data_IF_290047096928
#
_entry.id   IF_290047096928
#
_cell.length_a   1.000
_cell.length_b   1.000
_cell.length_c   1.000
_cell.angle_alpha   90.00
_cell.angle_beta   90.00
_cell.angle_gamma   90.00
#
_symmetry.space_group_name_H-M   'P 1'
#
loop_
_entity.id
_entity.type
_entity.pdbx_description
1 polymer ?
#
# COMPACT_ATOMS: atom_id res chain seq x y z
N UNK A 1 70.20 31.68 -34.58
CA UNK A 1 70.69 32.03 -33.41
C UNK A 1 69.29 32.40 -32.58
N UNK A 2 68.96 32.10 -31.19
CA UNK A 2 67.84 32.26 -30.83
C UNK A 2 66.53 30.93 -30.76
N UNK A 3 67.13 29.52 -30.61
CA UNK A 3 65.96 28.72 -30.20
C UNK A 3 66.34 28.57 -28.58
N UNK A 4 67.18 28.86 -27.63
CA UNK A 4 67.53 28.74 -26.39
C UNK A 4 66.70 30.16 -25.62
N UNK A 5 66.55 31.41 -26.27
CA UNK A 5 65.71 32.18 -25.81
C UNK A 5 64.27 31.42 -26.30
N UNK A 6 63.94 30.95 -27.58
CA UNK A 6 62.39 30.45 -27.67
C UNK A 6 62.38 29.72 -26.69
N UNK A 7 62.80 28.38 -26.34
CA UNK A 7 62.19 27.53 -25.58
C UNK A 7 62.31 28.14 -23.98
N UNK A 8 63.05 29.15 -23.80
CA UNK A 8 62.65 30.20 -22.38
C UNK A 8 61.43 31.02 -22.10
N UNK A 9 61.68 31.30 -23.51
CA UNK A 9 59.95 32.13 -23.30
C UNK A 9 58.76 31.17 -23.50
N UNK A 10 58.72 30.06 -24.12
CA UNK A 10 57.65 29.10 -24.21
C UNK A 10 57.81 28.33 -22.48
N UNK A 11 58.95 28.61 -21.75
CA UNK A 11 58.62 27.99 -20.40
C UNK A 11 58.20 28.86 -19.24
N UNK A 12 57.44 30.13 -19.14
CA UNK A 12 56.72 31.22 -18.91
C UNK A 12 55.95 30.73 -18.06
N UNK A 13 55.43 31.16 -17.00
CA UNK A 13 55.64 30.64 -15.44
C UNK A 13 54.95 29.42 -14.52
N UNK A 14 55.79 29.18 -13.58
CA UNK A 14 55.73 27.78 -13.36
C UNK A 14 56.94 26.99 -12.77
N UNK A 15 57.37 26.11 -11.95
CA UNK A 15 58.63 25.57 -11.27
C UNK A 15 58.77 25.37 -12.61
N UNK A 16 60.16 25.54 -13.59
CA UNK A 16 60.84 24.75 -14.58
C UNK A 16 60.89 23.43 -13.56
N UNK A 17 60.25 21.91 -14.58
CA UNK A 17 60.43 21.19 -14.04
C UNK A 17 61.83 21.13 -15.24
N UNK A 18 62.91 20.62 -14.41
CA UNK A 18 64.63 20.75 -14.90
C UNK A 18 63.92 19.33 -16.04
N UNK A 19 63.24 17.95 -15.61
CA UNK A 19 63.20 16.78 -16.25
C UNK A 19 62.73 16.87 -17.48
N UNK A 20 61.58 18.01 -17.81
CA UNK A 20 61.07 19.05 -19.54
C UNK A 20 61.92 19.13 -20.05
N UNK A 21 62.95 19.52 -19.08
CA UNK A 21 63.90 20.69 -20.06
C UNK A 21 65.32 19.74 -20.93
N UNK A 22 65.06 18.71 -19.55
CA UNK A 22 66.35 17.65 -20.24
C UNK A 22 65.63 16.90 -20.96
N UNK A 23 64.66 16.80 -20.81
CA UNK A 23 64.10 16.01 -21.94
C UNK A 23 63.30 16.38 -23.37
N UNK A 24 63.14 17.64 -23.17
CA UNK A 24 63.04 18.46 -24.91
C UNK A 24 64.93 18.59 -25.15
N UNK A 25 65.21 18.62 -24.37
CA UNK A 25 66.82 18.81 -24.85
C UNK A 25 67.58 17.58 -25.64
N UNK A 26 67.06 16.24 -24.57
CA UNK A 26 67.43 15.08 -25.07
C UNK A 26 66.94 14.50 -26.67
N UNK A 27 65.68 15.02 -26.84
CA UNK A 27 64.64 14.93 -27.93
C UNK A 27 65.32 16.01 -29.28
N UNK A 28 65.36 17.36 -29.14
CA UNK A 28 66.15 18.21 -29.89
C UNK A 28 67.88 17.39 -30.16
N UNK A 29 68.15 16.77 -29.32
CA UNK A 29 69.39 16.36 -29.52
C UNK A 29 69.59 15.16 -30.56
N UNK A 30 68.56 14.19 -30.15
CA UNK A 30 68.16 12.97 -31.08
C UNK A 30 67.90 13.73 -32.70
N UNK A 31 67.13 14.76 -32.66
CA UNK A 31 66.60 14.99 -34.24
C UNK A 31 67.25 16.09 -34.45
N UNK A 32 68.92 16.17 -34.08
CA UNK A 32 69.61 16.98 -35.12
C UNK A 32 70.01 16.68 -36.32
N UNK A 33 70.06 17.81 -37.00
CA UNK A 33 70.52 18.06 -38.23
C UNK A 33 72.18 17.70 -37.97
N UNK A 34 72.94 17.44 -38.25
CA UNK A 34 74.54 17.06 -38.31
C UNK A 34 74.95 18.10 -36.76
N UNK A 35 75.13 18.93 -36.84
CA UNK A 35 76.20 19.53 -35.44
C UNK A 35 75.10 20.51 -34.67
N UNK A 36 73.58 20.89 -35.68
CA UNK A 36 73.07 21.62 -34.92
C UNK A 36 71.54 21.76 -34.75
N UNK A 37 70.95 22.29 -34.02
CA UNK A 37 70.27 22.49 -33.32
C UNK A 37 69.15 22.83 -34.30
N UNK A 38 68.06 22.57 -35.02
CA UNK A 38 66.96 23.66 -35.94
C UNK A 38 65.70 23.98 -35.41
N UNK A 39 65.81 24.83 -35.09
CA UNK A 39 63.91 25.93 -34.99
C UNK A 39 63.31 24.83 -35.77
N UNK A 40 63.22 24.31 -36.70
CA UNK A 40 62.77 23.31 -37.55
C UNK A 40 62.50 21.66 -36.82
N UNK A 41 63.77 21.55 -36.75
CA UNK A 41 63.47 20.10 -35.77
C UNK A 41 62.36 20.69 -34.11
N UNK A 42 62.69 21.65 -33.37
CA UNK A 42 61.83 22.05 -32.66
C UNK A 42 60.35 22.02 -32.78
N UNK A 43 59.99 22.49 -33.97
CA UNK A 43 58.47 22.97 -34.63
C UNK A 43 58.23 21.41 -35.21
N UNK A 44 59.14 20.16 -35.55
CA UNK A 44 58.54 19.12 -35.86
C UNK A 44 58.00 18.32 -34.67
N UNK A 45 58.80 18.57 -33.76
CA UNK A 45 58.58 17.93 -32.09
C UNK A 45 57.26 19.32 -31.12
N UNK A 46 56.91 19.68 -32.16
CA UNK A 46 55.73 20.24 -31.49
C UNK A 46 55.74 20.94 -30.12
N UNK A 47 57.51 21.62 -29.95
CA UNK A 47 57.33 22.38 -29.18
C UNK A 47 57.47 21.84 -27.54
N UNK A 48 57.35 22.53 -26.87
CA UNK A 48 57.50 21.86 -25.32
C UNK A 48 56.60 20.83 -24.82
N UNK A 49 55.26 21.59 -25.48
CA UNK A 49 53.60 21.10 -25.44
C UNK A 49 53.58 19.55 -26.25
N UNK A 50 54.48 19.44 -27.47
CA UNK A 50 54.04 18.31 -28.24
C UNK A 50 55.45 17.45 -27.73
N UNK A 51 56.33 17.33 -26.70
CA UNK A 51 57.03 16.43 -26.40
C UNK A 51 56.39 15.89 -24.81
N UNK A 52 55.80 16.86 -24.16
CA UNK A 52 55.03 16.74 -23.30
C UNK A 52 53.87 15.78 -23.12
N UNK A 53 53.06 15.81 -24.29
CA UNK A 53 51.83 15.34 -24.98
C UNK A 53 52.70 13.52 -25.14
N UNK A 54 53.78 13.61 -25.84
CA UNK A 54 54.49 12.33 -26.55
C UNK A 54 54.74 11.24 -25.31
N UNK A 55 55.09 12.52 -24.29
CA UNK A 55 55.67 11.35 -23.21
C UNK A 55 54.37 10.70 -22.15
N UNK A 56 53.83 11.71 -22.21
CA UNK A 56 52.29 11.22 -21.54
C UNK A 56 51.26 10.03 -22.45
N UNK A 57 51.40 10.69 -23.76
CA UNK A 57 50.95 8.83 -24.30
C UNK A 57 51.90 7.67 -24.28
N UNK A 58 53.42 7.75 -24.76
CA UNK A 58 53.97 6.62 -24.22
C UNK A 58 53.68 6.19 -22.87
N UNK A 59 53.52 7.35 -21.07
CA UNK A 59 52.94 6.77 -20.39
C UNK A 59 51.84 6.16 -20.49
N UNK A 60 51.21 6.63 -20.81
CA UNK A 60 49.75 6.15 -20.32
C UNK A 60 49.62 4.35 -21.45
N UNK A 61 50.04 4.45 -22.90
CA UNK A 61 49.91 3.61 -23.53
C UNK A 61 50.86 2.30 -22.75
N UNK A 62 52.00 2.42 -22.08
CA UNK A 62 52.29 1.26 -21.07
C UNK A 62 51.78 0.96 -19.62
N UNK A 63 50.76 1.82 -19.60
CA UNK A 63 49.93 1.44 -18.48
C UNK A 63 48.96 0.34 -19.02
N UNK A 64 49.00 -1.12 -17.63
CA UNK A 64 47.74 -2.21 -17.94
C UNK A 64 46.25 -1.71 -18.04
N UNK A 65 45.49 -2.44 -18.89
CA UNK A 65 44.28 -2.09 -19.18
C UNK A 65 43.07 -1.41 -18.25
N UNK A 66 43.06 -1.78 -17.03
CA UNK A 66 42.69 -1.51 -15.93
C UNK A 66 43.08 -0.43 -15.63
N UNK A 67 44.32 -0.16 -15.75
CA UNK A 67 44.82 1.27 -14.83
C UNK A 67 44.83 2.77 -15.79
N UNK A 68 44.77 1.74 -17.49
CA UNK A 68 44.19 2.83 -18.36
C UNK A 68 42.91 3.35 -18.12
N UNK A 69 42.05 2.57 -17.71
CA UNK A 69 40.55 2.96 -17.27
C UNK A 69 40.28 3.87 -16.45
N UNK A 70 41.34 3.38 -15.32
CA UNK A 70 40.95 4.66 -14.04
C UNK A 70 41.92 5.80 -14.38
N UNK A 71 42.90 5.81 -14.87
CA UNK A 71 44.09 6.90 -15.80
C UNK A 71 43.22 7.92 -16.77
N UNK A 72 42.41 7.41 -17.31
CA UNK A 72 41.20 7.81 -18.02
C UNK A 72 40.00 8.86 -17.50
N UNK A 73 40.01 8.05 -16.36
CA UNK A 73 38.82 8.29 -15.23
C UNK A 73 38.93 9.80 -14.34
N UNK A 74 40.72 9.24 -14.03
CA UNK A 74 41.26 10.56 -13.06
C UNK A 74 41.60 11.50 -13.81
N UNK A 75 41.49 12.14 -15.40
CA UNK A 75 42.26 12.88 -16.69
C UNK A 75 40.78 13.49 -16.49
N UNK A 76 39.78 12.56 -17.08
CA UNK A 76 38.61 13.49 -17.08
C UNK A 76 38.01 14.08 -15.87
N UNK A 77 38.45 14.01 -14.87
CA UNK A 77 38.04 14.97 -13.31
C UNK A 77 39.07 16.09 -13.33
N UNK A 78 39.91 15.85 -14.00
CA UNK A 78 40.52 17.43 -13.85
C UNK A 78 40.17 18.29 -15.19
N UNK A 79 39.46 18.16 -16.22
CA UNK A 79 38.98 18.63 -16.93
C UNK A 79 37.55 19.17 -16.73
N UNK A 80 36.67 20.56 -17.55
CA UNK A 80 35.95 20.64 -17.53
C UNK A 80 34.90 20.78 -18.93
N UNK A 81 34.11 20.78 -19.28
CA UNK A 81 33.19 20.77 -20.25
C UNK A 81 33.72 21.49 -21.72
N UNK A 82 34.08 22.73 -21.02
CA UNK A 82 34.89 23.60 -22.37
C UNK A 82 35.88 23.50 -22.58
N UNK A 83 37.08 22.20 -21.92
CA UNK A 83 38.63 21.85 -22.28
C UNK A 83 39.04 22.99 -21.64
N UNK A 84 39.05 22.82 -19.93
CA UNK A 84 39.82 24.18 -19.24
C UNK A 84 40.20 22.88 -18.09
N UNK A 85 41.26 23.18 -17.52
CA UNK A 85 41.92 22.47 -16.47
C UNK A 85 40.93 22.83 -15.52
N UNK A 86 41.02 21.73 -14.34
CA UNK A 86 40.17 22.59 -12.55
C UNK A 86 41.31 21.56 -12.03
N UNK A 87 41.21 22.36 -11.16
CA UNK A 87 41.95 22.32 -9.78
C UNK A 87 41.19 21.38 -8.54
N UNK A 88 41.34 20.23 -7.95
CA UNK A 88 40.55 19.61 -7.33
C UNK A 88 40.84 18.82 -6.39
N UNK A 89 40.68 18.36 -5.07
CA UNK A 89 40.87 17.71 -4.12
C UNK A 89 41.33 16.37 -4.12
N UNK A 90 42.67 15.82 -4.29
CA UNK A 90 43.21 14.66 -4.28
C UNK A 90 41.95 13.30 -3.73
N UNK A 91 41.04 13.54 -2.69
CA UNK A 91 40.59 12.88 -2.29
C UNK A 91 39.41 12.61 -3.06
N UNK A 92 38.60 13.78 -3.89
CA UNK A 92 37.11 13.80 -4.88
C UNK A 92 37.94 13.25 -5.75
N UNK A 93 39.18 13.55 -6.10
CA UNK A 93 39.56 13.25 -7.83
C UNK A 93 39.45 11.63 -7.70
N UNK A 94 39.70 11.14 -6.54
CA UNK A 94 40.04 9.35 -6.34
C UNK A 94 38.70 8.79 -5.97
N UNK A 95 37.88 9.50 -5.34
CA UNK A 95 36.29 9.02 -5.27
C UNK A 95 35.69 9.13 -6.52
N UNK A 96 35.48 10.17 -7.25
CA UNK A 96 34.85 10.18 -8.63
C UNK A 96 35.45 9.09 -9.61
N UNK A 97 36.98 8.80 -9.14
CA UNK A 97 37.25 7.70 -10.22
C UNK A 97 36.85 6.42 -10.04
N UNK A 98 36.19 6.00 -9.25
CA UNK A 98 35.72 4.83 -8.75
C UNK A 98 36.44 4.27 -7.75
N UNK A 99 37.38 5.31 -6.69
CA UNK A 99 37.71 5.01 -5.21
C UNK A 99 38.74 3.88 -5.17
N UNK A 100 39.43 3.52 -4.25
CA UNK A 100 40.27 2.27 -4.14
C UNK A 100 41.82 2.11 -4.18
N UNK A 101 42.73 1.55 -3.45
CA UNK A 101 44.56 1.69 -3.46
C UNK A 101 44.11 1.62 -4.84
N UNK A 102 44.36 1.27 -5.70
CA UNK A 102 44.82 1.24 -7.43
C UNK A 102 44.75 2.40 -7.84
N UNK A 103 43.41 2.71 -7.68
CA UNK A 103 43.17 4.31 -8.26
C UNK A 103 44.17 5.82 -7.39
N UNK A 104 44.40 5.56 -6.32
CA UNK A 104 45.76 6.28 -5.87
C UNK A 104 47.08 6.03 -6.30
N UNK A 105 47.47 4.78 -6.88
CA UNK A 105 48.42 4.33 -7.09
C UNK A 105 48.70 4.85 -8.98
N UNK A 106 47.57 4.42 -9.63
CA UNK A 106 47.58 5.46 -10.44
C UNK A 106 47.32 6.54 -10.95
N UNK A 107 47.16 7.57 -9.62
CA UNK A 107 47.61 8.90 -9.48
C UNK A 107 48.85 9.10 -9.49
N UNK A 108 49.45 8.66 -8.16
CA UNK A 108 51.02 8.74 -8.34
C UNK A 108 51.96 8.47 -9.41
N UNK A 109 51.58 7.24 -10.35
CA UNK A 109 51.86 7.21 -11.27
C UNK A 109 52.10 8.33 -12.41
N UNK A 110 50.90 8.96 -12.24
CA UNK A 110 50.48 10.34 -13.30
C UNK A 110 51.21 11.11 -12.68
N UNK A 111 51.58 11.97 -11.49
CA UNK A 111 52.28 12.46 -10.91
C UNK A 111 53.93 12.49 -11.08
N UNK A 112 54.25 10.98 -10.83
CA UNK A 112 55.63 11.17 -11.09
C UNK A 112 56.27 11.34 -12.94
N UNK A 113 55.34 10.79 -13.46
CA UNK A 113 55.23 11.16 -15.13
C UNK A 113 54.81 12.59 -15.33
N UNK A 114 54.93 13.61 -14.41
CA UNK A 114 54.57 14.52 -14.88
C UNK A 114 53.10 15.27 -15.57
N UNK A 115 52.40 14.41 -15.83
CA UNK A 115 51.44 14.69 -16.28
C UNK A 115 49.95 15.58 -15.80
N UNK A 116 50.24 15.10 -14.27
CA UNK A 116 49.41 15.92 -13.25
C UNK A 116 50.13 16.71 -12.02
N UNK A 117 49.89 17.72 -11.59
CA UNK A 117 51.19 18.11 -10.23
C UNK A 117 49.78 18.37 -9.53
N UNK A 118 50.65 18.35 -8.36
CA UNK A 118 49.57 18.15 -6.62
C UNK A 118 50.67 19.62 -6.47
N UNK A 119 49.19 20.26 -6.06
CA UNK A 119 49.55 22.02 -5.37
C UNK A 119 49.33 21.80 -3.99
N UNK A 120 49.58 21.55 -3.03
CA UNK A 120 49.01 21.12 -1.64
C UNK A 120 48.85 20.15 -1.56
N UNK A 121 47.05 19.96 -1.21
CA UNK A 121 46.07 18.94 -1.79
C UNK A 121 45.67 18.49 -2.89
N UNK A 122 46.06 19.42 -3.88
CA UNK A 122 44.83 19.75 -5.32
C UNK A 122 45.70 19.15 -6.33
N UNK A 123 44.95 18.52 -7.07
CA UNK A 123 45.48 18.03 -8.20
C UNK A 123 44.99 18.58 -9.26
N UNK A 124 45.96 19.01 -10.29
CA UNK A 124 45.65 19.39 -11.39
C UNK A 124 46.38 19.02 -12.86
N UNK A 125 46.29 19.36 -13.39
CA UNK A 125 46.80 18.92 -14.85
C UNK A 125 48.26 19.68 -14.94
N UNK A 126 49.16 18.98 -15.31
CA UNK A 126 50.54 20.26 -14.94
C UNK A 126 50.83 21.13 -15.64
N UNK A 127 49.96 21.24 -17.35
CA UNK A 127 49.93 22.20 -18.20
C UNK A 127 48.47 22.08 -18.72
N UNK A 128 47.96 22.97 -19.02
CA UNK A 128 47.10 23.48 -20.02
C UNK A 128 47.01 23.28 -21.13
N UNK A 129 48.26 23.12 -22.02
CA UNK A 129 48.26 22.65 -23.49
C UNK A 129 48.35 21.76 -23.84
N UNK A 130 48.53 20.59 -23.04
CA UNK A 130 47.98 19.26 -22.73
C UNK A 130 46.50 18.86 -23.29
N UNK A 131 45.85 19.81 -23.19
CA UNK A 131 44.54 19.26 -23.77
C UNK A 131 44.95 19.92 -24.80
N UNK A 132 45.37 21.12 -25.50
CA UNK A 132 45.46 20.54 -27.73
C UNK A 132 46.47 19.77 -28.17
N UNK A 133 47.50 19.70 -26.94
CA UNK A 133 48.72 18.91 -27.62
C UNK A 133 48.58 17.26 -27.75
N UNK A 134 47.60 16.50 -26.50
CA UNK A 134 47.36 15.48 -26.51
C UNK A 134 46.38 14.75 -27.72
N UNK A 135 46.37 13.82 -28.21
CA UNK A 135 45.05 13.79 -29.18
C UNK A 135 44.22 13.32 -28.48
N UNK A 136 44.68 12.23 -27.75
CA UNK A 136 43.50 11.22 -27.05
C UNK A 136 43.05 11.93 -25.90
N UNK A 137 43.22 12.58 -25.13
CA UNK A 137 42.74 13.50 -24.27
C UNK A 137 41.91 14.09 -25.23
N UNK A 138 42.32 15.18 -25.79
CA UNK A 138 41.17 15.92 -26.35
C UNK A 138 40.22 15.39 -27.18
N UNK A 139 39.87 13.62 -28.12
CA UNK A 139 39.19 13.12 -28.25
C UNK A 139 37.99 12.51 -27.31
N UNK A 140 38.60 12.69 -25.85
CA UNK A 140 38.09 11.91 -24.67
C UNK A 140 37.07 13.10 -24.21
N UNK A 141 37.46 13.94 -23.94
CA UNK A 141 36.69 15.33 -23.64
C UNK A 141 35.71 15.84 -24.88
N UNK A 142 36.07 15.81 -26.17
CA UNK A 142 35.10 15.65 -27.26
C UNK A 142 33.80 14.19 -27.04
N UNK A 143 34.38 12.98 -26.97
CA UNK A 143 33.53 11.86 -26.78
C UNK A 143 32.52 12.22 -25.21
N UNK A 144 33.15 12.83 -24.77
CA UNK A 144 33.02 12.95 -23.17
C UNK A 144 32.03 14.25 -22.88
N UNK A 145 31.53 14.93 -23.89
CA UNK A 145 31.39 16.43 -23.14
C UNK A 145 29.91 16.49 -22.89
N UNK A 146 28.94 16.04 -22.93
CA UNK A 146 27.43 15.79 -22.66
C UNK A 146 27.96 15.44 -21.32
N UNK A 147 28.59 14.14 -21.07
CA UNK A 147 29.00 14.21 -19.20
C UNK A 147 29.47 14.87 -18.58
N UNK A 148 30.49 15.81 -19.12
CA UNK A 148 31.30 16.72 -18.59
C UNK A 148 30.42 17.27 -18.07
N UNK A 149 29.56 17.95 -18.76
CA UNK A 149 28.19 19.07 -18.69
C UNK A 149 27.34 19.01 -17.73
N UNK A 150 27.06 17.70 -17.93
CA UNK A 150 25.67 17.26 -16.93
C UNK A 150 26.13 17.35 -15.54
N UNK A 151 27.57 16.64 -15.13
CA UNK A 151 28.64 16.84 -13.95
C UNK A 151 28.48 18.22 -13.48
N UNK A 152 29.19 19.10 -14.61
CA UNK A 152 29.34 20.33 -13.97
C UNK A 152 27.81 21.31 -14.04
N UNK A 153 26.91 21.03 -14.40
CA UNK A 153 24.86 21.38 -14.26
C UNK A 153 24.98 20.99 -12.61
N UNK A 154 25.00 19.65 -12.06
CA UNK A 154 24.77 18.73 -11.50
C UNK A 154 25.72 19.69 -10.08
N UNK A 155 26.61 19.72 -9.96
CA UNK A 155 27.72 20.72 -9.06
C UNK A 155 27.22 21.73 -8.77
N UNK A 156 27.03 22.45 -10.55
CA UNK A 156 26.35 24.19 -10.03
C UNK A 156 25.16 23.59 -8.66
N UNK A 157 24.70 22.95 -9.70
CA UNK A 157 22.96 23.30 -8.97
C UNK A 157 23.27 22.58 -7.73
N UNK A 158 23.65 21.79 -6.89
CA UNK A 158 24.03 21.14 -5.72
C UNK A 158 24.65 22.76 -4.78
N UNK A 159 25.43 23.30 -5.01
CA UNK A 159 26.04 24.52 -4.62
C UNK A 159 24.77 25.50 -4.27
N UNK A 160 24.60 25.71 -5.51
CA UNK A 160 23.22 27.00 -5.39
C UNK A 160 22.18 26.37 -4.10
N UNK A 161 21.95 25.21 -4.54
CA UNK A 161 20.58 24.59 -3.43
C UNK A 161 21.05 24.79 -2.04
N UNK A 162 22.17 24.65 -1.64
CA UNK A 162 22.81 24.14 -0.63
C UNK A 162 23.15 26.10 0.25
N UNK A 163 23.65 26.61 -0.78
CA UNK A 163 23.91 28.33 -0.21
C UNK A 163 22.39 28.63 -0.35
N UNK A 164 21.22 28.10 -0.93
CA UNK A 164 19.81 28.69 -0.71
C UNK A 164 19.83 27.96 0.34
N UNK A 165 19.89 27.27 1.82
CA UNK A 165 19.94 27.03 2.52
C UNK A 165 19.06 25.45 2.75
N UNK A 166 19.57 24.61 1.57
CA UNK A 166 19.00 23.35 1.26
C UNK A 166 17.15 23.30 1.14
N UNK A 167 16.60 24.25 0.50
CA UNK A 167 14.94 24.12 0.27
C UNK A 167 14.34 23.12 -0.54
N UNK A 168 13.16 22.53 0.40
CA UNK A 168 12.86 21.21 -0.65
C UNK A 168 12.70 21.31 -1.66
N UNK A 169 12.04 22.44 -1.98
CA UNK A 169 11.33 22.54 -3.65
C UNK A 169 12.40 23.10 -4.71
N UNK A 170 13.88 23.02 -4.76
CA UNK A 170 15.06 23.14 -4.78
C UNK A 170 15.35 21.88 -5.72
N UNK A 171 14.83 20.75 -4.97
CA UNK A 171 15.65 19.57 -5.13
C UNK A 171 15.10 18.95 -6.29
N UNK A 172 15.97 18.78 -7.19
CA UNK A 172 15.34 17.78 -8.67
C UNK A 172 14.24 16.58 -8.76
N UNK A 173 13.45 16.36 -9.83
CA UNK A 173 12.47 15.77 -9.84
C UNK A 173 12.20 15.12 -10.75
N UNK A 174 11.47 14.03 -11.15
CA UNK A 174 11.40 13.31 -12.39
C UNK A 174 12.43 12.89 -13.52
N UNK A 175 11.91 13.88 -14.39
CA UNK A 175 13.24 13.82 -15.66
C UNK A 175 14.61 15.02 -15.57
N UNK A 176 14.08 15.22 -14.68
CA UNK A 176 15.68 16.57 -13.76
C UNK A 176 16.61 15.24 -13.12
N UNK A 177 15.99 14.99 -12.65
CA UNK A 177 16.62 13.84 -11.32
C UNK A 177 17.27 12.60 -12.58
N UNK A 178 16.57 12.33 -13.40
CA UNK A 178 16.70 10.83 -14.35
C UNK A 178 17.97 12.03 -14.84
N UNK A 179 17.96 12.60 -15.68
CA UNK A 179 18.98 13.71 -15.96
C UNK A 179 20.34 13.38 -15.41
N UNK A 180 20.71 13.86 -14.10
CA UNK A 180 21.59 13.89 -13.11
C UNK A 180 21.78 12.40 -12.62
N UNK A 181 21.46 11.38 -12.86
CA UNK A 181 21.13 10.32 -11.63
C UNK A 181 22.56 9.34 -12.66
N UNK A 182 22.60 9.29 -13.99
CA UNK A 182 24.10 9.08 -14.32
C UNK A 182 25.02 9.50 -14.33
N UNK A 183 25.20 11.41 -13.79
CA UNK A 183 26.28 11.55 -13.40
C UNK A 183 27.45 11.74 -11.74
N UNK A 184 28.33 11.22 -12.04
CA UNK A 184 29.38 10.83 -10.49
C UNK A 184 29.05 12.44 -10.37
N UNK A 185 28.60 12.19 -8.79
CA UNK A 185 28.85 13.09 -7.67
C UNK A 185 29.86 13.54 -7.40
N UNK A 186 30.77 14.04 -7.20
CA UNK A 186 32.23 14.67 -6.74
C UNK A 186 32.06 15.40 -5.18
N UNK A 187 31.38 16.22 -5.10
CA UNK A 187 31.41 16.88 -3.83
C UNK A 187 30.15 16.98 -2.83
N UNK A 188 30.43 17.01 -1.98
CA UNK A 188 29.87 16.27 -0.87
C UNK A 188 28.53 17.07 -0.82
N UNK A 189 27.99 18.17 -1.51
CA UNK A 189 26.97 19.22 -2.01
C UNK A 189 26.17 18.14 -3.08
N UNK A 190 26.99 17.92 -4.23
CA UNK A 190 26.04 17.16 -5.16
C UNK A 190 26.02 15.50 -4.67
N UNK A 191 26.48 14.67 -3.75
CA UNK A 191 26.27 13.40 -3.45
C UNK A 191 24.42 13.71 -2.29
N UNK A 192 24.68 15.13 -1.55
CA UNK A 192 23.80 15.09 -0.36
C UNK A 192 22.34 15.96 -1.65
N UNK A 193 22.79 16.61 -2.65
CA UNK A 193 21.49 16.90 -3.36
C UNK A 193 20.42 15.45 -4.14
N UNK A 194 21.53 14.97 -4.52
CA UNK A 194 20.81 13.50 -5.15
C UNK A 194 20.12 12.64 -4.30
N UNK A 195 20.76 12.70 -2.82
CA UNK A 195 20.59 11.62 -1.87
C UNK A 195 18.97 11.72 -1.45
N UNK A 196 18.96 13.40 -0.95
CA UNK A 196 17.48 13.94 -1.05
C UNK A 196 16.82 14.15 -1.70
N UNK A 197 16.94 14.44 -3.14
CA UNK A 197 16.07 14.09 -4.56
C UNK A 197 15.62 12.96 -4.41
N UNK A 198 16.67 11.64 -4.05
CA UNK A 198 15.98 10.22 -4.17
C UNK A 198 15.20 10.12 -2.96
N UNK A 199 15.31 10.41 -1.67
CA UNK A 199 14.15 10.44 -0.53
C UNK A 199 13.02 10.77 -1.04
N UNK A 200 12.94 12.11 -1.86
CA UNK A 200 11.53 12.45 -1.86
C UNK A 200 11.07 11.89 -2.69
N UNK A 201 11.89 11.43 -4.01
CA UNK A 201 10.70 10.47 -5.01
C UNK A 201 10.13 9.32 -4.10
N UNK A 202 10.98 8.56 -3.70
CA UNK A 202 10.44 7.36 -2.70
C UNK A 202 9.72 7.69 -1.96
N UNK A 203 9.53 8.67 -1.00
CA UNK A 203 8.23 8.87 -0.14
C UNK A 203 6.91 9.66 -1.12
N UNK A 204 7.34 9.85 -1.68
CA UNK A 204 6.07 10.61 -2.67
C UNK A 204 5.41 9.11 -3.18
N UNK A 205 6.29 8.54 -3.94
CA UNK A 205 5.86 7.13 -4.74
C UNK A 205 4.98 6.15 -3.47
N UNK A 206 5.60 5.94 -2.28
CA UNK A 206 5.03 5.17 -1.46
C UNK A 206 3.77 5.80 -0.71
N UNK A 207 3.36 7.43 -0.82
CA UNK A 207 1.95 7.67 -0.38
C UNK A 207 1.45 7.86 -1.37
N UNK A 208 1.92 8.32 -2.60
CA UNK A 208 1.03 7.48 -4.01
C UNK A 208 -0.02 6.56 -4.29
N UNK A 209 0.98 5.24 -4.20
CA UNK A 209 0.92 4.30 -3.96
C UNK A 209 -0.10 2.97 -2.84
N UNK A 210 -0.12 4.12 -1.42
CA UNK A 210 -0.60 3.87 -0.13
C UNK A 210 -2.02 4.41 -0.39
N UNK A 211 -1.98 5.64 -0.85
CA UNK A 211 -3.02 6.49 -1.13
C UNK A 211 -4.57 5.35 -1.65
N UNK A 212 -3.70 4.48 -2.84
CA UNK A 212 -4.63 3.96 -3.58
C UNK A 212 -4.89 2.27 -2.99
N UNK A 213 -4.15 2.49 -2.15
CA UNK A 213 -4.42 0.88 -1.35
C UNK A 213 -5.29 1.02 -0.25
N UNK A 214 -5.02 2.31 0.59
CA UNK A 214 -6.33 2.82 1.62
C UNK A 214 -7.61 2.89 0.96
N UNK A 215 -7.89 3.17 -0.03
CA UNK A 215 -9.38 3.65 -1.10
C UNK A 215 -9.56 2.12 -1.26
N UNK A 216 -9.01 0.90 -2.02
CA UNK A 216 -9.73 -0.27 -2.05
C UNK A 216 -9.89 -0.94 -0.66
N UNK A 217 -9.09 -0.98 0.45
CA UNK A 217 -8.81 -1.62 1.37
C UNK A 217 -10.28 -1.00 2.46
N UNK A 218 -10.66 0.28 1.89
CA UNK A 218 -12.25 0.30 2.40
C UNK A 218 -13.03 0.04 1.62
N UNK A 219 -13.18 0.15 0.82
CA UNK A 219 -13.59 0.27 -0.23
C UNK A 219 -14.27 -1.65 -0.07
N UNK A 220 -13.78 -2.41 0.11
CA UNK A 220 -13.48 -3.90 0.48
C UNK A 220 -14.01 -4.37 2.00
N UNK A 221 -13.61 -3.40 2.87
CA UNK A 221 -14.23 -3.44 4.03
C UNK A 221 -15.99 -3.22 4.36
N UNK A 222 -16.19 -2.02 3.33
CA UNK A 222 -17.60 -1.34 3.10
C UNK A 222 -18.41 -2.80 2.89
N UNK A 223 -18.01 -3.03 1.42
CA UNK A 223 -18.79 -3.97 0.60
C UNK A 223 -18.78 -5.34 1.94
N UNK A 224 -17.79 -5.87 2.45
CA UNK A 224 -18.05 -6.95 3.25
C UNK A 224 -18.65 -6.90 4.72
N UNK A 225 -19.13 -5.45 5.23
CA UNK A 225 -19.91 -5.43 6.17
C UNK A 225 -21.68 -5.88 5.77
N UNK A 226 -21.47 -4.72 4.11
CA UNK A 226 -23.18 -4.47 4.07
C UNK A 226 -23.59 -6.14 3.33
N UNK A 227 -22.38 -6.99 2.50
CA UNK A 227 -22.60 -8.64 2.72
C UNK A 227 -23.10 -9.20 3.96
N UNK A 228 -22.60 -8.99 4.49
CA UNK A 228 -22.60 -9.65 6.40
C UNK A 228 -24.21 -9.03 6.62
N UNK A 229 -24.61 -7.90 6.52
CA UNK A 229 -26.21 -7.60 6.91
C UNK A 229 -26.77 -8.11 5.94
N UNK A 230 -26.75 -8.34 4.75
CA UNK A 230 -27.98 -8.63 3.73
C UNK A 230 -27.79 -10.23 3.71
N UNK A 231 -27.25 -10.51 4.10
CA UNK A 231 -27.15 -11.94 4.04
C UNK A 231 -28.16 -12.53 5.65
N UNK A 232 -27.78 -11.80 6.97
CA UNK A 232 -28.14 -12.25 8.06
C UNK A 232 -29.58 -11.92 8.36
N UNK A 233 -30.08 -10.62 7.57
CA UNK A 233 -31.71 -10.83 7.26
C UNK A 233 -32.36 -11.78 6.18
N UNK A 234 -31.47 -12.49 5.16
CA UNK A 234 -32.88 -13.24 4.48
C UNK A 234 -32.51 -14.78 5.54
N UNK A 235 -31.70 -14.73 6.27
CA UNK A 235 -31.21 -15.61 7.48
C UNK A 235 -32.24 -16.04 8.25
N UNK A 236 -32.50 -14.61 9.29
CA UNK A 236 -33.74 -14.31 10.02
C UNK A 236 -35.04 -14.67 9.25
N UNK A 237 -35.02 -14.14 8.00
CA UNK A 237 -36.55 -14.35 7.65
C UNK A 237 -37.17 -15.95 7.31
N UNK A 238 -35.80 -16.77 6.85
CA UNK A 238 -36.14 -17.87 6.46
C UNK A 238 -36.40 -18.76 7.87
N UNK A 239 -35.74 -18.84 8.70
CA UNK A 239 -36.03 -19.25 10.15
C UNK A 239 -37.01 -18.10 10.95
N UNK A 240 -37.44 -17.46 10.14
CA UNK A 240 -39.07 -16.87 10.59
C UNK A 240 -40.39 -17.50 10.13
N UNK A 241 -40.17 -17.88 8.58
CA UNK A 241 -41.12 -18.87 8.23
C UNK A 241 -41.61 -20.21 8.35
N UNK A 242 -40.17 -20.33 9.42
CA UNK A 242 -40.01 -21.81 9.77
C UNK A 242 -40.69 -21.63 11.31
N UNK A 243 -40.36 -20.97 12.01
CA UNK A 243 -40.87 -20.76 13.19
C UNK A 243 -42.67 -20.59 13.16
N UNK A 244 -43.07 -20.05 11.86
CA UNK A 244 -44.14 -19.97 11.74
C UNK A 244 -45.17 -21.14 11.86
N UNK A 245 -44.51 -21.68 10.70
CA UNK A 245 -45.44 -23.46 10.43
C UNK A 245 -44.73 -24.39 11.37
N UNK A 246 -43.56 -24.19 12.32
CA UNK A 246 -43.78 -24.88 13.52
C UNK A 246 -44.75 -24.74 14.59
N UNK A 247 -45.42 -23.39 14.83
CA UNK A 247 -46.54 -22.65 15.56
C UNK A 247 -47.21 -23.27 15.32
N UNK A 248 -48.06 -23.97 14.50
CA UNK A 248 -49.35 -24.62 14.16
C UNK A 248 -49.16 -26.68 14.43
N UNK A 249 -47.96 -27.17 14.35
CA UNK A 249 -48.02 -28.16 14.64
C UNK A 249 -47.25 -28.49 16.15
N UNK A 250 -46.70 -27.01 16.99
CA UNK A 250 -45.93 -27.60 18.45
C UNK A 250 -45.68 -26.03 19.00
N UNK A 251 -46.59 -25.66 19.81
CA UNK A 251 -45.90 -24.03 19.69
C UNK A 251 -45.00 -23.70 20.67
N UNK A 252 -43.76 -24.64 21.23
CA UNK A 252 -42.94 -24.59 21.83
C UNK A 252 -41.31 -24.40 20.99
N UNK A 253 -41.59 -25.60 20.15
CA UNK A 253 -40.50 -25.20 19.09
C UNK A 253 -40.71 -24.10 17.99
N UNK A 254 -42.02 -24.09 17.69
CA UNK A 254 -42.34 -22.21 16.98
C UNK A 254 -41.70 -21.16 17.74
N UNK A 255 -41.73 -21.15 18.63
CA UNK A 255 -41.42 -20.03 19.38
C UNK A 255 -39.59 -20.01 20.10
N UNK A 256 -38.64 -21.54 20.10
CA UNK A 256 -37.65 -21.59 19.70
C UNK A 256 -36.97 -21.28 18.38
N UNK A 257 -37.56 -21.32 17.54
CA UNK A 257 -37.66 -20.88 15.94
C UNK A 257 -37.60 -19.31 15.96
N UNK A 258 -38.35 -18.82 16.27
CA UNK A 258 -38.67 -17.51 16.60
C UNK A 258 -37.65 -16.43 16.97
N UNK A 259 -37.66 -17.15 18.44
CA UNK A 259 -36.24 -16.60 19.19
C UNK A 259 -35.00 -16.47 18.60
N UNK A 260 -34.68 -17.55 17.95
CA UNK A 260 -33.65 -17.84 16.91
C UNK A 260 -33.34 -16.86 15.77
N UNK A 261 -34.63 -16.54 15.10
CA UNK A 261 -34.88 -15.71 14.23
C UNK A 261 -34.30 -14.42 14.38
N UNK A 262 -35.03 -14.22 15.60
CA UNK A 262 -35.04 -12.70 16.26
C UNK A 262 -33.42 -11.89 17.15
N UNK A 263 -32.44 -13.11 17.35
CA UNK A 263 -31.58 -13.11 17.38
C UNK A 263 -30.58 -12.79 16.28
N UNK A 264 -30.75 -13.32 15.05
CA UNK A 264 -29.96 -12.98 14.19
C UNK A 264 -29.98 -12.09 13.32
N UNK A 265 -31.46 -11.46 13.57
CA UNK A 265 -31.81 -10.00 13.09
C UNK A 265 -33.09 -9.58 13.22
N UNK A 266 -32.74 -8.63 14.12
CA UNK A 266 -34.38 -8.01 14.40
C UNK A 266 -34.98 -7.12 13.29
N UNK A 267 -35.98 -8.04 12.52
CA UNK A 267 -37.01 -7.38 11.51
C UNK A 267 -38.07 -7.18 12.23
N UNK A 268 -38.79 -6.76 11.32
CA UNK A 268 -40.42 -6.38 11.44
C UNK A 268 -40.78 -7.67 11.53
N UNK A 269 -40.74 -8.65 10.82
CA UNK A 269 -41.30 -10.25 10.72
C UNK A 269 -40.87 -10.90 11.80
N UNK A 270 -39.40 -10.98 12.11
CA UNK A 270 -39.05 -11.81 12.94
C UNK A 270 -40.19 -11.05 14.59
N UNK A 271 -40.07 -9.53 14.77
CA UNK A 271 -40.82 -9.20 15.73
C UNK A 271 -42.00 -9.84 15.88
N UNK A 272 -42.64 -9.76 14.54
CA UNK A 272 -44.12 -10.16 14.38
C UNK A 272 -44.50 -11.72 14.94
N UNK A 273 -43.69 -12.75 14.22
CA UNK A 273 -43.83 -13.85 14.38
C UNK A 273 -43.54 -14.27 16.18
N UNK A 274 -42.27 -13.68 16.75
CA UNK A 274 -41.68 -13.15 18.25
C UNK A 274 -43.37 -13.18 19.03
N UNK A 275 -43.88 -11.97 18.29
CA UNK A 275 -45.08 -11.59 19.02
C UNK A 275 -46.11 -13.02 19.48
N UNK A 276 -46.10 -13.48 17.54
CA UNK A 276 -47.22 -14.49 17.72
C UNK A 276 -46.89 -15.99 18.80
N UNK A 277 -45.64 -16.30 18.75
CA UNK A 277 -44.94 -17.38 18.85
C UNK A 277 -45.38 -17.44 20.44
N UNK A 278 -44.56 -16.26 21.14
CA UNK A 278 -45.05 -15.97 22.93
C UNK A 278 -46.33 -16.37 23.27
N UNK A 279 -47.61 -16.40 22.27
CA UNK A 279 -49.11 -16.06 22.61
C UNK A 279 -49.44 -17.55 22.80
N UNK A 280 -48.89 -18.27 21.28
CA UNK A 280 -49.33 -19.38 21.11
C UNK A 280 -48.61 -20.39 22.02
N UNK A 281 -47.21 -20.12 22.17
CA UNK A 281 -46.84 -21.03 23.65
C UNK A 281 -47.44 -20.55 25.30
N UNK A 282 -48.15 -19.83 25.61
CA UNK A 282 -49.21 -19.39 26.66
C UNK A 282 -49.94 -19.96 26.49
N UNK A 283 -50.80 -20.95 25.81
CA UNK A 283 -51.64 -21.53 25.76
C UNK A 283 -51.56 -23.12 26.13
N UNK A 284 -51.93 -23.20 27.52
CA UNK A 284 -51.53 -24.60 28.19
C UNK A 284 -52.91 -25.81 27.38
N UNK A 285 -54.13 -25.73 26.71
CA UNK A 285 -55.36 -26.08 26.20
C UNK A 285 -55.32 -26.11 25.27
N UNK A 286 -56.05 -26.58 24.38
CA UNK A 286 -56.82 -26.21 22.79
C UNK A 286 -57.90 -27.04 22.88
N UNK A 287 -59.36 -26.40 23.61
CA UNK A 287 -60.05 -27.38 23.20
C UNK A 287 -60.74 -27.66 21.89
N UNK A 288 -60.56 -28.58 20.93
CA UNK A 288 -61.44 -28.51 19.92
C UNK A 288 -62.49 -28.95 19.50
N UNK A 289 -63.50 -28.37 19.40
CA UNK A 289 -64.59 -28.44 18.97
C UNK A 289 -65.40 -28.37 17.71
N UNK A 290 -66.26 -29.08 16.91
CA UNK A 290 -66.72 -29.00 15.75
C UNK A 290 -67.65 -28.30 15.90
N UNK A 291 -67.24 -27.01 15.00
CA UNK A 291 -68.29 -25.91 14.51
C UNK A 291 -67.92 -24.47 15.07
N UNK A 292 -68.97 -23.14 15.09
CA UNK A 292 -68.96 -22.11 15.66
C UNK A 292 -69.18 -22.42 16.78
N UNK A 293 -68.34 -21.96 18.15
CA UNK A 293 -69.00 -21.74 19.08
C UNK A 293 -69.60 -20.17 19.73
N UNK A 294 -70.22 -19.94 19.87
CA UNK A 294 -71.10 -18.98 20.60
C UNK A 294 -70.86 -18.06 21.77
N UNK A 295 -70.61 -19.28 23.06
CA UNK A 295 -70.14 -19.03 24.31
C UNK A 295 -69.13 -20.24 24.87
N UNK A 296 -68.15 -19.59 25.65
CA UNK A 296 -67.37 -20.68 26.59
C UNK A 296 -67.47 -20.15 28.02
N UNK A 297 -68.01 -20.99 29.22
CA UNK A 297 -67.87 -20.33 30.28
C UNK A 297 -67.09 -21.67 31.80
N UNK A 298 -66.81 -21.28 32.28
CA UNK A 298 -66.21 -21.80 33.80
C UNK A 298 -67.10 -22.15 34.57
N UNK A 299 -67.19 -23.36 35.33
CA UNK A 299 -67.94 -24.12 36.37
C UNK A 299 -67.07 -22.83 37.53
N UNK A 300 -67.83 -22.96 38.66
CA UNK A 300 -67.66 -22.00 39.64
C UNK A 300 -66.13 -22.09 40.36
N UNK A 301 -65.74 -23.88 40.23
CA UNK A 301 -64.75 -24.54 41.42
C UNK A 301 -63.21 -24.36 39.90
N UNK A 302 -63.58 -23.87 39.00
CA UNK A 302 -62.58 -24.13 37.85
C UNK A 302 -62.26 -24.71 37.04
N UNK A 303 -62.91 -26.37 37.42
CA UNK A 303 -62.54 -27.44 37.46
C UNK A 303 -63.01 -27.70 35.84
N UNK A 304 -64.00 -27.41 35.48
CA UNK A 304 -64.92 -27.57 34.30
C UNK A 304 -64.53 -26.28 33.13
N UNK A 305 -64.80 -26.19 31.83
CA UNK A 305 -65.46 -25.27 31.01
C UNK A 305 -66.30 -26.25 29.91
N UNK A 306 -67.74 -25.31 30.12
CA UNK A 306 -68.91 -25.56 29.04
C UNK A 306 -68.73 -24.81 28.11
N UNK A 307 -68.57 -25.24 26.63
CA UNK A 307 -68.38 -25.00 25.48
C UNK A 307 -69.39 -24.95 24.57
N UNK A 308 -70.43 -24.10 24.01
CA UNK A 308 -71.38 -24.47 22.96
C UNK A 308 -71.59 -23.09 22.52
N UNK A 309 -72.17 -24.03 20.82
CA UNK A 309 -72.28 -23.32 19.71
C UNK A 309 -73.54 -24.58 18.73
N UNK A 310 -73.62 -24.37 17.67
CA UNK A 310 -74.84 -24.54 16.57
C UNK A 310 -74.07 -26.44 16.36
N UNK A 311 -74.65 -26.98 17.10
CA UNK A 311 -74.59 -28.43 17.37
C UNK A 311 -74.73 -29.12 19.02
N UNK A 312 -75.03 -27.98 19.70
CA UNK A 312 -74.97 -27.90 21.59
C UNK A 312 -74.39 -27.61 22.12
N UNK A 313 -73.85 -28.17 23.17
CA UNK A 313 -72.65 -28.10 24.15
C UNK A 313 -71.85 -29.13 24.33
N UNK A 314 -70.62 -28.62 24.83
CA UNK A 314 -69.58 -29.60 25.07
C UNK A 314 -69.05 -29.61 26.33
N UNK A 315 -68.92 -30.24 28.27
CA UNK A 315 -67.94 -29.94 28.67
C UNK A 315 -66.98 -30.86 28.77
N UNK A 316 -66.35 -29.88 29.39
CA UNK A 316 -64.48 -30.32 29.50
C UNK A 316 -63.99 -30.27 30.94
N UNK A 317 -63.09 -31.47 31.29
CA UNK A 317 -62.62 -31.39 32.29
C UNK A 317 -61.09 -30.90 32.44
N UNK A 318 -60.47 -29.75 32.94
CA UNK A 318 -59.50 -29.32 32.48
C UNK A 318 -58.31 -29.99 33.24
N UNK A 319 -58.12 -30.87 34.40
CA UNK A 319 -57.16 -31.58 35.13
C UNK A 319 -57.42 -33.17 35.17
N UNK A 320 -56.91 -33.86 34.66
CA UNK A 320 -56.23 -34.06 33.12
C UNK A 320 -57.37 -33.26 31.99
N UNK A 321 -56.96 -32.62 31.16
CA UNK A 321 -57.95 -32.27 29.73
C UNK A 321 -58.27 -33.44 28.90
N UNK A 322 -59.73 -33.53 29.38
CA UNK A 322 -60.77 -34.85 28.90
C UNK A 322 -61.97 -34.16 28.58
N UNK A 323 -62.79 -34.51 27.36
CA UNK A 323 -64.14 -34.61 27.11
C UNK A 323 -65.10 -34.92 28.42
N UNK A 324 -65.73 -34.41 29.23
CA UNK A 324 -66.67 -35.19 30.22
C UNK A 324 -67.87 -35.67 30.02
N UNK A 325 -68.24 -34.55 28.66
CA UNK A 325 -70.04 -34.72 27.75
C UNK A 325 -70.30 -33.65 26.89
N UNK A 326 -71.10 -34.39 25.88
CA UNK A 326 -71.97 -33.60 25.46
C UNK A 326 -73.22 -33.57 25.92
N UNK A 327 -74.19 -32.32 25.77
CA UNK A 327 -75.11 -31.43 26.24
C UNK A 327 -75.65 -31.52 24.84
N UNK A 328 -76.35 -32.12 23.82
CA UNK A 328 -77.61 -32.07 22.71
C UNK A 328 -78.81 -31.38 23.06
N UNK A 329 -78.58 -30.20 22.27
CA UNK A 329 -79.32 -29.41 22.56
C UNK A 329 -80.03 -29.01 20.97
N UNK A 330 -81.74 -28.96 21.03
CA UNK A 330 -82.45 -29.21 19.40
C UNK A 330 -82.59 -27.66 19.08
N UNK A 331 -81.26 -27.35 18.57
CA UNK A 331 -81.20 -25.71 18.68
C UNK A 331 -79.71 -25.20 18.34
N UNK A 332 -79.72 -23.89 18.58
CA UNK A 332 -78.18 -22.99 18.68
C UNK A 332 -78.57 -22.50 19.90
N UNK A 333 -77.38 -23.11 20.79
CA UNK A 333 -77.53 -22.61 22.32
C UNK A 333 -76.55 -21.40 22.51
N UNK A 334 -77.73 -20.69 22.81
CA UNK A 334 -77.21 -19.34 22.31
C UNK A 334 -76.90 -18.78 24.37
N UNK A 335 -77.33 -19.27 25.22
CA UNK A 335 -77.06 -19.02 26.37
C UNK A 335 -76.78 -20.22 27.54
N UNK A 336 -75.50 -20.44 28.16
CA UNK A 336 -75.55 -21.38 29.35
C UNK A 336 -75.03 -21.15 30.73
N UNK A 337 -75.42 -21.56 31.78
CA UNK A 337 -74.71 -21.06 33.09
C UNK A 337 -74.38 -22.55 33.45
N UNK A 338 -73.98 -22.35 34.87
CA UNK A 338 -74.02 -23.39 35.29
C UNK A 338 -74.08 -23.15 37.18
N UNK A 339 -74.95 -24.10 37.76
CA UNK A 339 -75.41 -23.74 38.97
C UNK A 339 -74.10 -23.47 40.28
N UNK A 340 -74.52 -22.72 41.11
CA UNK A 340 -73.48 -21.66 42.43
C UNK A 340 -72.47 -23.23 42.70
N UNK A 341 -73.41 -24.29 42.58
CA UNK A 341 -72.63 -25.65 43.27
C UNK A 341 -71.51 -27.08 42.31
N UNK A 342 -71.70 -26.23 40.94
CA UNK A 342 -71.01 -26.71 40.06
C UNK A 342 -71.55 -27.86 39.13
N UNK A 343 -73.00 -28.78 40.05
CA UNK A 343 -73.37 -29.73 39.89
C UNK A 343 -74.42 -29.72 38.63
N UNK A 344 -74.98 -28.81 37.77
CA UNK A 344 -75.58 -28.85 37.11
C UNK A 344 -75.77 -27.39 35.96
N UNK A 345 -75.81 -27.49 34.83
CA UNK A 345 -76.10 -27.01 33.88
C UNK A 345 -77.59 -26.03 33.47
N UNK A 346 -77.10 -25.01 33.08
CA UNK A 346 -78.71 -24.85 32.29
C UNK A 346 -78.10 -24.22 30.31
N UNK A 347 -79.16 -24.59 29.65
CA UNK A 347 -78.26 -24.31 28.41
C UNK A 347 -80.14 -23.62 27.69
N UNK A 348 -79.63 -22.39 27.18
CA UNK A 348 -80.99 -21.65 26.02
C UNK A 348 -80.86 -21.77 25.16
N UNK A 349 -81.69 -22.36 24.19
CA UNK A 349 -81.79 -22.67 22.63
C UNK A 349 -82.20 -21.32 22.12
N UNK A 350 -82.01 -20.85 20.93
CA UNK A 350 -82.57 -20.19 19.99
C UNK A 350 -84.11 -19.94 19.62
N UNK A 351 -84.66 -21.17 19.77
CA UNK A 351 -85.92 -21.32 19.70
C UNK A 351 -86.89 -21.50 21.39
N UNK A 352 -86.31 -20.96 22.43
CA UNK A 352 -86.40 -20.71 23.93
C UNK A 352 -86.40 -22.10 24.28
N UNK A 353 -86.11 -22.84 24.07
CA UNK A 353 -86.10 -24.62 25.55
C UNK A 353 -84.95 -23.95 26.00
N UNK A 354 -85.46 -24.09 27.60
CA UNK A 354 -84.26 -24.23 28.72
C UNK A 354 -84.58 -25.94 29.13
N UNK A 355 -82.89 -26.13 28.84
CA UNK A 355 -83.05 -27.62 29.10
C UNK A 355 -81.94 -27.60 30.60
N UNK A 356 -82.14 -28.26 31.47
CA UNK A 356 -81.58 -28.39 32.87
C UNK A 356 -81.02 -29.91 32.81
N UNK A 357 -79.47 -29.85 33.29
CA UNK A 357 -78.85 -30.68 32.56
C UNK A 357 -77.71 -31.04 34.33
N UNK A 358 -78.20 -32.69 34.70
CA UNK A 358 -77.72 -33.10 35.88
C UNK A 358 -75.60 -33.25 35.31
N UNK A 359 -74.87 -33.28 35.85
CA UNK A 359 -73.38 -33.54 35.89
C UNK A 359 -72.71 -34.37 36.79
N UNK A 360 -73.41 -34.79 37.88
CA UNK A 360 -73.40 -35.49 38.06
C UNK A 360 -73.08 -37.22 38.50
N UNK A 361 -73.58 -37.46 36.79
CA UNK A 361 -73.65 -38.56 36.04
C UNK A 361 -72.01 -39.19 35.75
N UNK A 362 -71.02 -39.27 36.32
CA UNK A 362 -70.09 -39.58 35.10
C UNK A 362 -69.82 -40.78 34.64
N UNK A 363 -70.71 -40.76 33.25
CA UNK A 363 -70.53 -41.37 32.25
C UNK A 363 -70.67 -40.40 30.87
N UNK A 364 -69.37 -40.94 29.66
CA UNK A 364 -69.36 -40.74 28.91
C UNK A 364 -70.17 -41.16 27.71
N UNK A 365 -70.95 -40.19 27.50
CA UNK A 365 -71.88 -40.35 25.92
C UNK A 365 -73.28 -39.63 25.86
N UNK A 366 -73.92 -39.28 27.17
CA UNK A 366 -75.12 -38.38 26.61
C UNK A 366 -75.35 -37.91 28.11
N UNK A 367 -75.23 -36.48 28.43
CA UNK A 367 -76.03 -35.83 29.70
C UNK A 367 -77.64 -35.81 28.84
N UNK A 368 -78.49 -36.23 29.51
CA UNK A 368 -80.12 -35.55 29.25
C UNK A 368 -80.29 -34.77 30.04
N UNK A 369 -81.70 -34.37 29.28
CA UNK A 369 -82.44 -32.98 29.91
C UNK A 369 -83.06 -33.96 30.87
N UNK A 370 -83.48 -32.92 32.37
CA UNK A 370 -84.17 -33.48 33.21
C UNK A 370 -85.73 -32.99 32.90
#
# INVERSE_FOLDING_TARGET
SGLAERILRDLRPGPPSAALLGLLLSRLWESRSGNLLTHEAYDRLGGIDGVLAESAERFFAGLPEDDQKRARALLLQLVTAQGVRQSLLCDEVVAAAGGGPGTKEVLRRLIAAQVVTLSGDRVELARDALLAAWPRLAAWVDQGRDALRRREELESAALAWTNAGEPADGLPSGPQLAYFAPAPARSRSAIRYLKAARSRERRSRWIKRSSTAAVLAVGLIGGSLAAWDWVQKERSEKLAKVAQESLQAQPSTGLRYAIEAANVADTEVTKSVLKDAIRASRARAVLKNDGKLNLALFSPDGARVLTAGAGGATLWGLEPLRLEGTLRADGLVTRAAFTPDGRQALTLTDYGQVAKWDLSSGAPGKIESM
#
